data_IF_411288416049
#
_entry.id   IF_411288416049
#
_cell.length_a   1.000
_cell.length_b   1.000
_cell.length_c   1.000
_cell.angle_alpha   90.00
_cell.angle_beta   90.00
_cell.angle_gamma   90.00
#
_symmetry.space_group_name_H-M   'P 1'
#
loop_
_entity.id
_entity.type
_entity.pdbx_description
1 polymer ?
#
# COMPACT_ATOMS: atom_id res chain seq x y z
N UNK A 1 18.08 -32.32 22.53
CA UNK A 1 17.18 -31.17 21.87
C UNK A 1 16.68 -30.83 20.58
N UNK A 2 17.18 -30.09 19.74
CA UNK A 2 16.50 -29.65 17.88
C UNK A 2 16.14 -31.08 17.60
N UNK A 3 17.23 -32.15 17.47
CA UNK A 3 16.91 -33.32 16.86
C UNK A 3 15.81 -34.46 17.71
N UNK A 4 15.51 -34.13 19.01
CA UNK A 4 14.88 -35.03 20.05
C UNK A 4 13.70 -34.26 19.61
N UNK A 5 13.44 -32.64 19.54
CA UNK A 5 12.19 -32.40 19.54
C UNK A 5 11.72 -32.67 18.07
N UNK A 6 12.26 -33.07 16.77
CA UNK A 6 12.05 -33.11 15.38
C UNK A 6 11.51 -34.80 15.64
N UNK A 7 11.86 -35.66 16.46
CA UNK A 7 11.64 -37.27 16.27
C UNK A 7 10.38 -37.03 16.87
N UNK A 8 10.25 -36.03 17.95
CA UNK A 8 8.85 -36.16 19.01
C UNK A 8 7.24 -35.27 17.80
N UNK A 9 7.89 -34.31 17.40
CA UNK A 9 7.18 -33.57 16.12
C UNK A 9 6.48 -34.74 15.18
N UNK A 10 7.64 -35.43 14.34
CA UNK A 10 7.38 -36.39 12.90
C UNK A 10 6.42 -37.43 13.86
N UNK A 11 6.61 -38.34 15.03
CA UNK A 11 5.66 -38.72 15.83
C UNK A 11 4.54 -39.01 16.19
N UNK A 12 4.65 -37.46 16.54
CA UNK A 12 2.91 -37.04 16.71
C UNK A 12 2.39 -36.51 15.39
N UNK A 13 2.81 -36.02 14.74
CA UNK A 13 2.41 -35.48 13.11
C UNK A 13 1.92 -36.46 12.20
N UNK A 14 2.97 -37.36 11.97
CA UNK A 14 3.29 -38.54 11.21
C UNK A 14 3.59 -37.52 9.46
N UNK A 15 3.94 -36.48 9.51
CA UNK A 15 3.72 -35.77 8.17
C UNK A 15 4.96 -36.03 7.20
N UNK A 16 6.28 -37.07 8.11
CA UNK A 16 7.34 -37.86 7.74
C UNK A 16 6.66 -38.71 6.45
N UNK A 17 5.67 -39.40 6.91
CA UNK A 17 5.12 -40.41 6.24
C UNK A 17 4.09 -39.53 4.57
N UNK A 18 3.14 -38.87 5.69
CA UNK A 18 2.19 -38.70 5.37
C UNK A 18 2.58 -37.20 3.55
N UNK A 19 3.72 -36.53 4.31
CA UNK A 19 4.08 -35.55 3.20
C UNK A 19 5.85 -36.09 2.92
N UNK A 20 6.27 -37.38 1.95
CA UNK A 20 7.69 -37.41 2.10
C UNK A 20 8.61 -36.29 1.84
N UNK A 21 8.18 -35.53 0.59
CA UNK A 21 9.22 -34.46 0.38
C UNK A 21 8.72 -33.58 1.20
N UNK A 22 8.81 -33.42 2.53
CA UNK A 22 8.58 -32.19 3.56
C UNK A 22 10.10 -31.91 3.80
N UNK A 23 10.33 -30.88 3.99
CA UNK A 23 11.69 -30.90 4.69
C UNK A 23 10.92 -29.38 6.12
N UNK A 24 10.83 -30.27 7.09
CA UNK A 24 10.40 -29.00 7.96
C UNK A 24 11.78 -29.09 9.41
N UNK A 25 12.92 -28.50 8.91
CA UNK A 25 14.26 -28.83 9.63
C UNK A 25 13.80 -27.21 10.28
N UNK A 26 14.72 -26.89 11.41
CA UNK A 26 14.51 -25.90 12.22
C UNK A 26 16.24 -25.65 12.89
N UNK A 27 16.70 -24.41 12.88
CA UNK A 27 17.85 -24.43 13.51
C UNK A 27 18.21 -23.58 14.95
N UNK A 28 17.33 -23.57 15.23
CA UNK A 28 17.14 -22.96 16.70
C UNK A 28 15.97 -24.32 17.60
N UNK A 29 16.41 -24.66 18.96
CA UNK A 29 15.32 -25.24 19.83
C UNK A 29 14.00 -24.49 20.11
N UNK A 30 13.10 -25.27 20.58
CA UNK A 30 11.70 -24.80 20.87
C UNK A 30 11.44 -24.13 19.73
N UNK A 31 11.57 -24.62 18.61
CA UNK A 31 11.14 -23.72 17.26
C UNK A 31 9.31 -25.26 17.19
N UNK A 32 10.08 -26.89 17.36
CA UNK A 32 8.92 -27.83 17.28
C UNK A 32 7.43 -27.24 17.85
N UNK A 33 7.22 -27.20 18.88
CA UNK A 33 6.11 -26.83 19.97
C UNK A 33 5.43 -25.47 19.34
N UNK A 34 6.32 -24.64 18.73
CA UNK A 34 5.55 -23.68 17.97
C UNK A 34 4.93 -24.00 16.63
N UNK A 35 5.41 -25.10 15.99
CA UNK A 35 4.52 -25.61 14.71
C UNK A 35 3.23 -26.45 15.43
N UNK A 36 3.69 -27.15 16.26
CA UNK A 36 2.56 -27.59 16.98
C UNK A 36 1.34 -27.22 17.28
N UNK A 37 1.63 -25.90 17.81
CA UNK A 37 0.48 -24.82 18.37
C UNK A 37 0.01 -24.11 17.25
N UNK A 38 0.61 -23.73 16.13
CA UNK A 38 -0.01 -23.30 14.60
C UNK A 38 -0.66 -24.76 13.84
N UNK A 39 -0.22 -25.99 14.25
CA UNK A 39 -1.55 -27.07 13.86
C UNK A 39 -2.51 -26.84 14.67
N UNK A 40 -2.72 -26.51 16.31
CA UNK A 40 -3.17 -27.00 17.31
C UNK A 40 -4.75 -25.84 16.85
N UNK A 41 -4.43 -24.71 16.57
CA UNK A 41 -5.06 -23.45 15.95
C UNK A 41 -6.01 -24.27 14.72
N UNK A 42 -4.90 -24.38 13.67
CA UNK A 42 -5.68 -24.63 12.43
C UNK A 42 -6.60 -26.08 12.87
N UNK A 43 -6.31 -26.90 13.59
CA UNK A 43 -7.19 -28.01 13.96
C UNK A 43 -8.71 -27.90 14.47
N UNK A 44 -8.44 -26.65 15.26
CA UNK A 44 -9.41 -25.89 16.06
C UNK A 44 -10.37 -25.03 14.83
N UNK A 45 -9.92 -24.61 14.00
CA UNK A 45 -10.85 -23.67 12.98
C UNK A 45 -11.32 -24.95 12.17
N UNK A 46 -10.55 -26.05 11.45
CA UNK A 46 -11.07 -26.97 10.58
C UNK A 46 -12.15 -27.57 11.41
N UNK A 47 -12.35 -27.77 12.70
CA UNK A 47 -13.21 -28.85 13.45
C UNK A 47 -14.55 -28.07 13.79
N UNK A 48 -14.52 -26.53 13.80
CA UNK A 48 -15.99 -26.08 13.74
C UNK A 48 -15.97 -25.76 12.07
N UNK A 49 -15.65 -25.62 11.37
CA UNK A 49 -15.82 -25.94 9.65
C UNK A 49 -16.36 -26.94 9.03
N UNK A 50 -15.83 -28.14 9.42
CA UNK A 50 -16.56 -29.46 9.45
C UNK A 50 -17.43 -30.16 10.64
N UNK A 51 -17.87 -29.24 11.36
CA UNK A 51 -18.50 -29.94 12.39
C UNK A 51 -18.72 -31.41 13.11
N UNK A 52 -17.01 -31.49 13.52
CA UNK A 52 -16.37 -32.71 13.71
C UNK A 52 -15.67 -32.52 14.39
N UNK A 53 -15.20 -33.96 14.97
CA UNK A 53 -13.40 -33.24 15.77
C UNK A 53 -12.62 -34.55 14.19
N UNK A 54 -11.10 -33.29 14.53
CA UNK A 54 -9.95 -33.67 13.77
C UNK A 54 -8.86 -34.52 14.05
N UNK A 55 -8.51 -35.72 13.77
CA UNK A 55 -6.96 -36.03 14.13
C UNK A 55 -5.86 -35.34 14.37
N UNK A 56 -4.87 -35.32 15.14
CA UNK A 56 -3.87 -34.19 14.82
C UNK A 56 -3.12 -34.29 13.58
N UNK A 57 -2.90 -35.80 13.43
CA UNK A 57 -2.39 -36.06 11.96
C UNK A 57 -2.76 -35.62 10.69
N UNK A 58 -4.17 -35.15 10.78
CA UNK A 58 -5.25 -34.94 9.78
C UNK A 58 -5.35 -33.51 9.63
N UNK A 59 -5.10 -33.06 10.64
CA UNK A 59 -5.04 -31.08 10.84
C UNK A 59 -3.09 -30.94 10.56
N UNK A 60 -2.43 -31.75 10.61
CA UNK A 60 -1.32 -31.70 10.79
C UNK A 60 -0.93 -31.67 9.19
N UNK A 61 -1.35 -32.70 8.55
CA UNK A 61 -1.20 -32.65 6.95
C UNK A 61 -2.20 -31.81 6.00
N UNK A 62 -3.10 -31.33 6.92
CA UNK A 62 -3.79 -30.33 6.05
C UNK A 62 -3.09 -28.64 6.10
N UNK A 63 -2.79 -28.45 7.14
CA UNK A 63 -1.66 -27.03 7.75
C UNK A 63 -0.58 -27.15 6.71
N UNK A 64 -0.30 -28.24 6.53
CA UNK A 64 1.36 -28.19 5.41
C UNK A 64 0.61 -27.95 4.30
N UNK A 65 -0.07 -28.53 3.58
CA UNK A 65 -0.75 -27.86 1.96
C UNK A 65 -1.05 -26.94 2.41
N UNK A 66 -1.83 -26.26 2.82
CA UNK A 66 -2.79 -25.03 3.10
C UNK A 66 -2.14 -23.75 3.65
N UNK A 67 -1.33 -23.82 4.19
CA UNK A 67 -0.52 -22.89 5.40
C UNK A 67 0.78 -22.71 5.29
N UNK A 68 1.50 -23.35 5.62
CA UNK A 68 2.93 -24.17 5.21
C UNK A 68 3.82 -23.90 3.51
N UNK A 69 2.99 -24.73 2.89
CA UNK A 69 3.91 -24.84 1.84
C UNK A 69 3.56 -23.69 1.12
N UNK A 70 2.26 -22.96 0.90
CA UNK A 70 2.43 -21.68 0.18
C UNK A 70 2.90 -20.40 0.57
N UNK A 71 3.23 -20.60 2.08
CA UNK A 71 4.48 -19.87 2.45
C UNK A 71 5.74 -19.74 2.22
N UNK A 72 5.87 -21.10 2.25
CA UNK A 72 6.91 -21.34 1.76
C UNK A 72 7.84 -21.50 0.40
N UNK A 73 6.70 -21.75 -0.45
CA UNK A 73 6.79 -21.37 -1.66
C UNK A 73 6.70 -19.46 -2.21
N UNK A 74 6.33 -19.11 -1.24
CA UNK A 74 6.61 -17.17 -1.37
C UNK A 74 7.93 -17.18 -1.15
N UNK A 75 8.20 -17.48 -0.22
CA UNK A 75 9.53 -17.44 0.32
C UNK A 75 10.96 -17.81 -0.77
N UNK A 76 10.16 -18.73 -1.42
CA UNK A 76 11.23 -19.66 -2.70
C UNK A 76 11.15 -18.26 -4.00
N UNK A 77 10.40 -18.62 -4.11
CA UNK A 77 9.84 -17.19 -5.16
C UNK A 77 10.41 -15.89 -5.23
N UNK A 78 10.39 -15.20 -4.12
CA UNK A 78 11.32 -14.37 -3.83
C UNK A 78 12.39 -14.08 -3.00
N UNK A 79 12.96 -15.32 -3.34
CA UNK A 79 14.50 -15.35 -3.42
C UNK A 79 14.82 -14.56 -2.01
N UNK A 80 14.12 -14.62 -0.57
CA UNK A 80 13.90 -14.18 0.45
C UNK A 80 15.20 -14.92 1.56
N UNK A 81 15.51 -16.34 1.11
CA UNK A 81 16.21 -16.77 1.62
C UNK A 81 18.06 -16.41 1.75
N UNK A 82 18.16 -15.78 0.54
CA UNK A 82 19.64 -15.29 0.20
C UNK A 82 20.05 -14.33 1.27
N UNK A 83 19.25 -13.52 2.21
CA UNK A 83 19.18 -12.68 2.97
C UNK A 83 19.21 -13.22 4.26
N UNK A 84 19.20 -14.19 4.48
CA UNK A 84 19.17 -15.16 5.80
C UNK A 84 20.19 -16.20 6.05
N UNK A 85 21.53 -16.61 5.56
CA UNK A 85 22.35 -17.41 5.51
C UNK A 85 22.71 -18.15 7.07
N UNK A 86 22.58 -19.74 6.29
CA UNK A 86 22.19 -20.53 7.26
C UNK A 86 21.14 -21.14 8.09
N UNK A 87 19.89 -20.37 7.60
CA UNK A 87 18.70 -20.60 8.07
C UNK A 87 17.80 -21.45 7.09
N UNK A 88 16.56 -22.19 7.72
CA UNK A 88 16.29 -23.21 7.10
C UNK A 88 14.99 -22.29 6.55
N UNK A 89 13.98 -23.06 5.22
CA UNK A 89 12.93 -22.27 5.18
C UNK A 89 11.23 -22.33 6.34
N UNK A 90 11.87 -22.88 6.73
CA UNK A 90 10.60 -23.46 8.31
C UNK A 90 11.04 -22.37 9.49
N UNK A 91 12.54 -21.97 10.06
CA UNK A 91 12.78 -20.72 10.93
C UNK A 91 12.46 -19.64 10.00
N UNK A 92 12.27 -19.25 8.74
CA UNK A 92 11.89 -18.13 7.89
C UNK A 92 10.24 -18.48 7.81
N UNK A 93 9.40 -19.50 7.78
CA UNK A 93 8.37 -19.59 8.07
C UNK A 93 7.90 -19.19 9.72
N UNK A 94 8.48 -19.83 10.56
CA UNK A 94 7.96 -19.17 11.89
C UNK A 94 8.52 -17.58 11.91
N UNK A 95 9.10 -17.27 11.69
CA UNK A 95 9.67 -15.67 11.62
C UNK A 95 8.69 -14.47 11.01
N UNK A 96 8.25 -15.45 9.84
CA UNK A 96 7.15 -14.67 9.17
C UNK A 96 5.81 -14.76 9.87
N UNK A 97 5.36 -15.53 10.47
CA UNK A 97 4.05 -16.13 11.09
C UNK A 97 4.35 -15.05 12.07
N UNK A 98 5.30 -14.70 12.74
CA UNK A 98 5.47 -13.92 14.28
C UNK A 98 5.68 -12.49 13.49
N UNK A 99 6.50 -12.45 12.29
CA UNK A 99 6.25 -10.98 11.98
C UNK A 99 5.05 -10.04 11.49
N UNK A 100 4.22 -11.32 10.71
CA UNK A 100 2.78 -11.23 10.01
C UNK A 100 1.97 -10.41 11.09
N UNK A 101 1.65 -11.58 12.84
CA UNK A 101 0.79 -11.75 13.41
C UNK A 101 1.37 -10.15 14.09
N UNK A 102 2.40 -9.57 14.46
CA UNK A 102 2.75 -8.28 14.77
C UNK A 102 2.53 -7.36 13.84
N UNK A 103 2.64 -7.45 12.61
CA UNK A 103 2.56 -6.07 11.83
C UNK A 103 0.70 -6.56 11.92
N UNK A 104 0.22 -7.08 11.73
CA UNK A 104 -1.48 -7.33 12.13
C UNK A 104 -2.13 -6.29 13.34
N UNK A 105 -1.53 -6.89 14.09
CA UNK A 105 -2.10 -6.44 15.81
C UNK A 105 -1.54 -4.53 15.54
N UNK A 106 -0.53 -4.67 15.07
CA UNK A 106 0.05 -2.72 14.71
C UNK A 106 -0.74 -2.23 14.19
N UNK A 107 -0.99 -2.71 12.97
CA UNK A 107 -1.82 -1.72 11.59
C UNK A 107 -3.35 -1.72 11.50
N UNK A 108 -3.93 -2.75 12.84
CA UNK A 108 -5.19 -3.20 13.29
C UNK A 108 -6.18 -3.62 12.31
N UNK A 109 -5.28 -4.56 11.13
CA UNK A 109 -6.25 -5.39 10.32
C UNK A 109 -4.91 -6.76 9.96
N UNK A 110 -5.75 -7.57 9.11
CA UNK A 110 -4.76 -8.76 8.46
C UNK A 110 -3.65 -8.64 7.72
N UNK A 111 -2.82 -9.08 7.60
CA UNK A 111 -1.43 -8.86 6.59
C UNK A 111 -1.86 -9.65 5.77
N UNK A 112 -1.16 -9.59 4.20
CA UNK A 112 -0.90 -10.73 3.66
C UNK A 112 0.37 -10.89 3.64
N UNK A 113 0.65 -12.80 3.65
CA UNK A 113 1.56 -13.49 4.04
C UNK A 113 2.83 -13.03 3.06
N UNK A 114 2.97 -12.54 1.62
CA UNK A 114 3.63 -12.10 1.01
C UNK A 114 4.25 -10.52 0.92
N UNK A 115 3.45 -9.62 2.02
CA UNK A 115 3.70 -8.38 2.15
C UNK A 115 4.44 -8.42 3.56
N UNK A 116 4.18 -9.24 4.37
CA UNK A 116 4.98 -9.00 5.69
C UNK A 116 6.57 -10.02 5.19
N UNK A 117 6.40 -10.99 3.79
CA UNK A 117 7.52 -11.42 3.70
C UNK A 117 8.70 -10.31 3.46
N UNK A 118 8.38 -9.64 2.40
CA UNK A 118 9.30 -8.33 1.76
C UNK A 118 9.33 -7.25 3.02
N UNK A 119 8.39 -7.24 3.96
CA UNK A 119 9.11 -6.11 5.02
C UNK A 119 10.05 -6.10 5.82
N UNK A 120 9.85 -7.93 5.92
CA UNK A 120 10.96 -9.08 7.16
C UNK A 120 12.75 -8.62 6.71
N UNK A 121 12.20 -9.07 5.01
CA UNK A 121 13.46 -8.98 4.34
C UNK A 121 14.48 -7.57 4.68
N UNK A 122 13.56 -6.29 4.29
CA UNK A 122 13.70 -4.88 4.73
C UNK A 122 14.59 -4.28 5.97
N UNK A 123 13.63 -5.31 7.29
CA UNK A 123 13.70 -4.78 8.44
C UNK A 123 14.88 -5.76 8.91
N UNK A 124 15.63 -6.99 8.33
CA UNK A 124 16.65 -7.64 9.23
C UNK A 124 17.87 -8.44 7.68
N UNK A 125 17.39 -7.92 6.90
CA UNK A 125 18.38 -7.42 5.49
C UNK A 125 20.08 -6.82 6.01
N UNK A 126 20.08 -5.77 7.12
CA UNK A 126 20.91 -5.24 7.08
C UNK A 126 21.35 -6.29 8.42
N UNK A 127 21.10 -6.60 9.28
CA UNK A 127 21.89 -7.58 10.19
C UNK A 127 22.79 -8.74 9.49
N UNK A 128 23.02 -8.83 8.52
CA UNK A 128 23.66 -10.44 7.93
C UNK A 128 25.11 -9.85 7.60
N UNK A 129 25.76 -8.51 7.87
CA UNK A 129 26.87 -8.48 7.63
C UNK A 129 27.46 -7.58 9.35
N UNK A 130 27.63 -8.95 9.75
CA UNK A 130 28.63 -9.37 11.48
C UNK A 130 28.34 -8.82 12.49
N UNK A 131 28.16 -9.52 13.60
CA UNK A 131 28.62 -9.60 14.81
C UNK A 131 28.33 -8.45 15.82
N UNK A 132 27.22 -8.19 16.13
CA UNK A 132 27.36 -7.49 17.02
C UNK A 132 25.74 -7.52 18.34
N UNK A 133 26.11 -7.75 19.25
CA UNK A 133 25.34 -8.52 20.59
C UNK A 133 24.27 -7.19 21.08
N UNK A 134 22.84 -7.66 20.85
CA UNK A 134 21.94 -7.38 22.13
C UNK A 134 22.07 -6.12 22.96
N UNK A 135 22.67 -5.17 22.56
CA UNK A 135 22.60 -3.75 23.13
C UNK A 135 22.06 -2.40 22.64
N UNK A 136 21.46 -2.63 21.37
CA UNK A 136 21.15 -1.70 20.82
C UNK A 136 19.88 -1.45 20.22
N UNK A 137 19.22 -1.96 20.99
CA UNK A 137 17.67 -1.21 21.02
C UNK A 137 17.19 0.46 21.09
N UNK A 138 18.10 0.95 21.52
CA UNK A 138 17.62 2.76 21.62
C UNK A 138 18.69 4.13 21.12
N UNK A 139 19.52 3.48 20.02
CA UNK A 139 20.19 4.39 19.64
C UNK A 139 20.86 4.70 18.49
N UNK A 140 20.29 4.20 17.44
CA UNK A 140 19.65 4.12 15.61
C UNK A 140 18.97 5.33 15.76
N UNK A 141 18.06 5.90 16.43
CA UNK A 141 16.67 6.79 15.85
C UNK A 141 17.28 7.91 15.69
N UNK A 142 18.21 8.67 16.08
CA UNK A 142 18.51 10.07 16.73
C UNK A 142 19.99 10.72 15.68
N UNK A 143 20.29 9.63 14.75
CA UNK A 143 21.56 11.02 13.76
C UNK A 143 21.55 10.38 12.31
N UNK A 144 20.59 10.09 11.95
CA UNK A 144 21.13 9.99 9.90
C UNK A 144 20.13 11.52 9.98
N UNK A 145 20.93 12.03 9.24
CA UNK A 145 20.22 13.51 8.11
C UNK A 145 18.89 12.59 7.77
N UNK A 146 17.68 13.26 7.98
CA UNK A 146 16.24 12.95 7.39
C UNK A 146 16.05 13.71 6.04
N UNK A 147 17.05 13.57 5.25
CA UNK A 147 17.05 14.55 4.33
C UNK A 147 17.65 14.05 3.08
N UNK A 148 17.02 13.37 1.47
CA UNK A 148 17.45 12.50 0.78
C UNK A 148 17.38 11.50 0.67
N UNK A 149 16.19 10.59 1.72
CA UNK A 149 15.64 9.39 0.98
C UNK A 149 14.37 9.64 -0.01
N UNK A 150 14.62 9.51 -1.00
CA UNK A 150 13.03 9.17 -2.14
C UNK A 150 12.46 8.16 -1.96
N UNK A 151 11.36 7.78 -1.92
CA UNK A 151 11.13 6.62 -1.23
C UNK A 151 10.67 5.92 -2.83
N UNK A 152 10.18 4.50 -2.69
CA UNK A 152 10.62 3.62 -3.84
C UNK A 152 10.39 4.11 -5.39
N UNK A 153 11.39 3.55 -5.93
CA UNK A 153 10.90 3.96 -7.51
C UNK A 153 9.46 3.46 -8.22
N UNK A 154 9.51 4.41 -9.10
CA UNK A 154 8.32 4.41 -9.71
C UNK A 154 7.77 2.84 -10.53
N UNK A 155 6.78 2.53 -10.36
CA UNK A 155 6.26 1.02 -10.82
C UNK A 155 6.86 0.13 -9.46
N UNK A 156 7.46 -0.18 -8.69
CA UNK A 156 7.54 -1.32 -8.20
C UNK A 156 6.19 -1.47 -7.15
N UNK A 157 5.60 -0.83 -6.99
CA UNK A 157 4.41 -1.27 -6.18
C UNK A 157 3.72 -2.33 -6.78
N UNK A 158 3.14 -2.16 -8.41
CA UNK A 158 2.81 -2.64 -9.02
C UNK A 158 3.42 -4.35 -9.12
N UNK A 159 4.37 -4.44 -9.85
CA UNK A 159 5.70 -5.51 -10.27
C UNK A 159 5.74 -6.27 -9.09
N UNK A 160 5.34 -6.29 -7.67
CA UNK A 160 5.30 -6.73 -6.71
C UNK A 160 4.24 -7.63 -6.33
N UNK A 161 2.91 -6.88 -6.75
CA UNK A 161 1.39 -7.43 -6.36
C UNK A 161 0.88 -8.30 -7.28
N UNK A 162 1.44 -8.11 -9.12
CA UNK A 162 0.87 -8.59 -10.36
C UNK A 162 1.09 -10.18 -10.25
N UNK A 163 1.85 -10.60 -9.37
CA UNK A 163 1.99 -11.91 -9.18
C UNK A 163 1.56 -12.58 -8.46
N UNK A 164 0.07 -12.79 -7.16
CA UNK A 164 -0.67 -13.09 -6.61
C UNK A 164 -2.02 -12.90 -6.34
N UNK A 165 -2.27 -11.64 -7.18
CA UNK A 165 -3.98 -11.41 -7.37
C UNK A 165 -4.61 -11.30 -8.46
N UNK A 166 -6.26 -11.17 -8.14
CA UNK A 166 -6.69 -11.55 -9.03
C UNK A 166 -7.13 -10.68 -9.69
N UNK A 167 -6.88 -11.05 -11.16
CA UNK A 167 -6.10 -9.70 -12.79
C UNK A 167 -7.31 -8.80 -12.92
N UNK A 168 -8.08 -8.77 -11.90
CA UNK A 168 -9.30 -7.83 -12.18
C UNK A 168 -9.36 -6.66 -11.89
N UNK A 169 -8.85 -6.41 -10.47
CA UNK A 169 -8.82 -5.21 -9.29
C UNK A 169 -7.13 -4.85 -9.01
N UNK A 170 -7.34 -3.74 -8.99
CA UNK A 170 -5.62 -2.73 -9.24
C UNK A 170 -5.80 -2.52 -7.51
N UNK A 171 -6.86 -1.74 -6.90
CA UNK A 171 -6.90 -1.25 -5.64
C UNK A 171 -8.02 -1.54 -4.39
N UNK A 172 -7.27 -3.39 -4.26
CA UNK A 172 -8.34 -3.76 -3.47
C UNK A 172 -8.41 -3.54 -2.02
N UNK A 173 -6.75 -3.00 -1.44
CA UNK A 173 -6.89 -2.34 0.00
C UNK A 173 -6.67 -0.82 -0.04
N UNK A 174 -7.53 -0.07 0.30
CA UNK A 174 -7.56 1.38 0.48
C UNK A 174 -7.21 2.19 1.84
N UNK A 175 -6.29 2.54 2.20
CA UNK A 175 -5.67 3.81 3.15
C UNK A 175 -6.31 4.91 3.55
N UNK A 176 -6.89 5.14 4.67
CA UNK A 176 -7.77 6.69 4.69
C UNK A 176 -7.33 7.03 6.09
N UNK A 177 -6.59 8.14 6.03
CA UNK A 177 -6.28 9.23 7.02
C UNK A 177 -7.76 9.55 8.06
N UNK A 178 -8.22 9.41 8.79
CA UNK A 178 -9.45 9.87 9.46
C UNK A 178 -8.92 10.94 10.54
N UNK A 179 -9.31 12.41 10.42
CA UNK A 179 -9.23 13.53 11.40
C UNK A 179 -10.20 13.48 12.39
N UNK A 180 -11.34 13.25 12.46
CA UNK A 180 -12.09 13.03 13.69
C UNK A 180 -13.40 14.25 13.41
N UNK A 181 -12.76 15.77 12.83
CA UNK A 181 -13.19 16.83 12.36
C UNK A 181 -14.29 16.35 11.23
N UNK A 182 -15.12 17.35 11.29
CA UNK A 182 -16.66 16.83 10.22
C UNK A 182 -15.99 17.21 8.63
N UNK A 183 -14.84 18.18 8.17
CA UNK A 183 -14.61 18.17 7.11
C UNK A 183 -13.65 16.92 6.53
N UNK A 184 -12.98 16.07 7.55
CA UNK A 184 -12.09 14.77 7.08
C UNK A 184 -12.81 13.72 6.24
N UNK A 185 -14.33 13.85 6.55
CA UNK A 185 -15.05 12.76 6.10
C UNK A 185 -15.01 12.93 4.68
N UNK A 186 -15.12 13.69 4.23
CA UNK A 186 -15.26 13.22 2.40
C UNK A 186 -14.18 12.95 2.07
N UNK A 187 -13.17 12.35 2.67
CA UNK A 187 -12.02 11.28 2.19
C UNK A 187 -12.39 10.17 2.25
N UNK A 188 -13.27 9.58 3.42
CA UNK A 188 -13.75 8.47 3.71
C UNK A 188 -14.95 8.06 2.64
N UNK A 189 -16.06 9.65 2.14
CA UNK A 189 -16.86 9.10 1.44
C UNK A 189 -16.29 8.87 0.03
N UNK A 190 -15.09 9.43 -0.14
CA UNK A 190 -14.53 8.83 -1.75
C UNK A 190 -13.81 7.54 -1.60
N UNK A 191 -13.53 7.59 -0.21
CA UNK A 191 -12.99 6.07 -0.09
C UNK A 191 -13.95 4.62 -0.34
N UNK A 192 -15.10 5.19 -0.35
CA UNK A 192 -16.78 4.20 -0.30
C UNK A 192 -17.28 4.19 -1.76
N UNK A 193 -16.80 5.13 -2.38
CA UNK A 193 -16.99 5.25 -4.10
C UNK A 193 -16.05 4.73 -4.37
N UNK A 194 -14.77 4.95 -4.18
CA UNK A 194 -13.47 3.59 -5.28
C UNK A 194 -13.64 2.52 -4.12
N UNK A 195 -14.19 2.24 -3.34
CA UNK A 195 -14.41 0.79 -2.62
C UNK A 195 -15.22 -0.14 -3.26
N UNK A 196 -17.06 0.37 -3.75
CA UNK A 196 -17.75 0.08 -4.23
C UNK A 196 -17.68 -0.44 -5.56
N UNK A 197 -16.46 0.54 -6.07
CA UNK A 197 -16.15 0.00 -7.83
C UNK A 197 -14.83 -0.74 -8.26
N UNK A 198 -14.33 -1.09 -7.10
CA UNK A 198 -13.09 -2.17 -7.25
C UNK A 198 -13.81 -3.24 -6.27
N UNK A 199 -14.35 -3.04 -5.39
CA UNK A 199 -14.83 -4.30 -4.46
C UNK A 199 -13.82 -4.40 -3.52
N UNK A 200 -13.49 -2.94 -2.76
CA UNK A 200 -12.26 -3.16 -2.09
C UNK A 200 -12.54 -2.73 -0.47
N UNK A 201 -11.38 -2.94 0.35
CA UNK A 201 -11.45 -2.92 1.66
C UNK A 201 -11.11 -1.63 1.92
N UNK A 202 -11.35 -1.02 2.90
CA UNK A 202 -10.83 0.16 4.05
C UNK A 202 -10.20 0.20 5.04
N UNK A 203 -9.21 0.25 5.04
CA UNK A 203 -8.21 1.11 6.59
C UNK A 203 -8.11 2.01 6.96
N UNK A 204 -8.77 2.46 7.82
CA UNK A 204 -9.29 3.73 8.38
C UNK A 204 -7.56 3.76 9.33
N UNK A 205 -7.01 5.14 9.24
CA UNK A 205 -6.12 5.19 10.52
C UNK A 205 -6.62 6.50 10.97
N UNK A 206 -7.16 7.04 12.66
CA UNK A 206 -6.76 8.14 12.93
C UNK A 206 -5.21 8.11 13.56
N UNK A 207 -4.36 9.18 13.48
CA UNK A 207 -3.20 9.64 14.27
C UNK A 207 -3.44 10.03 15.52
N UNK A 208 -2.32 9.99 16.30
CA UNK A 208 -2.68 11.28 17.59
C UNK A 208 -1.16 11.39 18.21
N UNK A 209 -0.82 12.79 19.00
CA UNK A 209 0.27 12.83 19.47
C UNK A 209 0.54 11.70 20.57
N UNK A 210 -0.19 11.61 21.40
CA UNK A 210 -0.34 10.45 22.03
C UNK A 210 -1.55 9.81 22.46
N UNK A 211 -1.55 8.05 22.48
CA UNK A 211 -2.77 7.65 22.55
C UNK A 211 -3.20 7.73 24.23
N UNK A 212 -2.60 8.91 24.77
CA UNK A 212 -3.14 8.87 26.05
C UNK A 212 -4.21 10.27 25.68
N UNK A 213 -3.96 10.96 24.83
CA UNK A 213 -4.98 12.47 24.36
C UNK A 213 -6.18 11.88 23.88
N UNK A 214 -6.53 11.09 23.41
CA UNK A 214 -7.56 10.61 22.76
C UNK A 214 -9.08 9.77 23.90
N UNK A 215 -9.84 10.32 23.97
CA UNK A 215 -10.65 9.81 25.23
C UNK A 215 -11.39 8.79 24.51
N UNK A 216 -11.96 7.86 25.81
CA UNK A 216 -12.72 6.43 25.30
C UNK A 216 -13.76 7.06 24.30
N UNK A 217 -14.11 8.03 25.04
CA UNK A 217 -15.97 8.65 24.31
C UNK A 217 -15.27 8.89 23.02
N UNK A 218 -14.83 10.10 22.89
CA UNK A 218 -14.20 10.30 21.44
C UNK A 218 -13.65 9.27 20.63
N UNK A 219 -12.82 8.44 20.93
CA UNK A 219 -12.78 6.90 20.22
C UNK A 219 -13.92 6.49 19.44
N UNK A 220 -14.93 6.48 20.54
CA UNK A 220 -16.11 5.25 19.97
C UNK A 220 -16.46 6.14 19.21
N UNK A 221 -16.88 7.64 19.43
CA UNK A 221 -17.49 8.26 18.55
C UNK A 221 -17.31 8.13 17.34
N UNK A 222 -15.81 8.66 17.01
CA UNK A 222 -14.97 8.15 15.76
C UNK A 222 -15.24 6.97 14.95
N UNK A 223 -15.06 5.94 16.00
CA UNK A 223 -15.15 4.86 15.16
C UNK A 223 -16.56 4.26 14.81
N UNK A 224 -17.59 4.38 15.39
CA UNK A 224 -18.88 4.10 15.25
C UNK A 224 -19.42 5.15 13.72
N UNK A 225 -18.76 6.41 14.03
CA UNK A 225 -19.09 7.18 12.69
C UNK A 225 -18.52 6.52 11.15
N UNK A 226 -17.08 6.14 11.88
CA UNK A 226 -16.58 5.64 10.55
C UNK A 226 -17.00 4.24 10.34
N UNK A 227 -17.35 3.24 10.92
CA UNK A 227 -17.92 2.35 10.84
C UNK A 227 -19.30 2.27 9.95
N UNK A 228 -20.24 2.74 10.39
CA UNK A 228 -21.39 3.40 9.95
C UNK A 228 -21.42 3.59 8.29
N UNK A 229 -20.80 4.25 8.42
CA UNK A 229 -20.64 5.23 6.87
C UNK A 229 -19.92 3.82 6.15
N UNK A 230 -19.43 2.91 6.68
CA UNK A 230 -19.19 1.87 5.67
C UNK A 230 -19.41 0.71 5.52
N UNK A 231 -20.16 -0.18 6.68
CA UNK A 231 -21.89 -0.81 6.66
C UNK A 231 -22.75 -0.15 5.66
N UNK A 232 -22.97 0.86 6.09
CA UNK A 232 -24.33 1.69 4.84
C UNK A 232 -24.06 1.75 3.77
N UNK A 233 -22.91 1.59 3.37
CA UNK A 233 -22.46 1.29 1.98
C UNK A 233 -21.59 0.13 1.55
N UNK A 234 -22.14 -1.32 2.37
CA UNK A 234 -21.77 -2.54 1.79
C UNK A 234 -20.61 -2.93 2.08
N UNK A 235 -19.38 -1.56 2.58
CA UNK A 235 -17.76 -1.86 2.21
C UNK A 235 -17.36 -2.35 3.25
N UNK A 236 -16.18 -3.51 3.57
CA UNK A 236 -15.52 -3.99 4.66
C UNK A 236 -14.77 -2.68 5.03
N UNK A 237 -14.49 -2.64 6.31
CA UNK A 237 -13.49 -1.68 6.94
C UNK A 237 -13.02 -1.63 8.12
N UNK A 238 -11.62 -1.78 8.29
CA UNK A 238 -11.08 -1.43 9.97
C UNK A 238 -10.15 -0.38 9.84
N UNK A 239 -10.53 0.31 11.33
CA UNK A 239 -10.33 1.46 12.07
C UNK A 239 -9.10 1.17 13.02
N UNK A 240 -7.75 1.97 12.56
CA UNK A 240 -6.41 1.95 13.61
C UNK A 240 -6.18 3.05 14.65
N UNK A 241 -5.63 3.27 15.71
CA UNK A 241 -4.88 4.10 16.38
C UNK A 241 -4.04 4.20 16.40
N UNK A 242 -3.11 5.12 15.71
CA UNK A 242 -1.73 5.58 15.90
C UNK A 242 -1.33 6.47 16.41
N UNK A 243 -0.03 6.54 16.70
CA UNK A 243 1.02 7.61 17.81
C UNK A 243 1.94 8.14 16.65
N UNK A 244 2.26 9.35 16.67
CA UNK A 244 3.21 10.05 16.07
C UNK A 244 3.40 10.89 14.82
N UNK A 245 4.06 11.18 13.92
CA UNK A 245 3.75 12.10 13.02
C UNK A 245 2.98 11.46 11.98
N UNK A 246 1.86 12.49 11.65
CA UNK A 246 0.76 12.14 10.67
C UNK A 246 1.31 11.26 9.44
N UNK A 247 2.71 12.34 8.64
CA UNK A 247 3.18 11.84 7.03
C UNK A 247 3.76 10.59 7.62
N UNK A 248 4.52 10.32 8.38
CA UNK A 248 5.10 9.35 9.19
C UNK A 248 4.03 7.94 8.98
N UNK A 249 3.21 7.97 9.77
CA UNK A 249 2.31 7.18 9.72
C UNK A 249 1.68 6.47 8.55
N UNK A 250 1.08 7.66 8.20
CA UNK A 250 0.48 7.21 6.80
C UNK A 250 1.36 6.29 5.64
N UNK A 251 2.94 7.06 5.08
CA UNK A 251 3.70 6.36 4.88
C UNK A 251 3.89 5.17 4.90
N UNK A 252 4.14 4.55 6.45
CA UNK A 252 4.01 3.25 6.67
C UNK A 252 2.99 2.51 6.79
N UNK A 253 1.88 2.67 6.76
CA UNK A 253 0.47 2.05 6.55
C UNK A 253 0.08 1.74 5.46
N UNK A 254 0.84 2.61 4.46
CA UNK A 254 0.72 2.78 3.12
C UNK A 254 1.80 1.48 2.18
N UNK A 255 2.77 1.27 2.89
CA UNK A 255 3.35 0.20 2.23
C UNK A 255 2.61 -1.17 2.02
N UNK A 256 1.37 -1.54 3.00
CA UNK A 256 0.49 -2.19 3.01
C UNK A 256 -0.46 -2.39 2.13
N UNK A 257 -0.76 -1.31 1.53
CA UNK A 257 -2.20 -0.63 0.90
C UNK A 257 -2.00 -0.28 -0.81
N UNK A 258 -2.61 -0.44 -1.39
CA UNK A 258 -2.60 0.06 -3.10
C UNK A 258 -2.30 1.48 -3.23
N UNK A 259 -3.46 2.08 -2.35
CA UNK A 259 -3.17 3.71 -2.92
C UNK A 259 -3.98 4.38 -1.17
N UNK A 260 -3.43 5.92 -1.13
CA UNK A 260 -3.97 6.12 -0.06
C UNK A 260 -5.20 7.58 -0.21
N UNK A 261 -6.12 7.29 0.34
CA UNK A 261 -7.37 8.59 -0.38
C UNK A 261 -7.15 9.68 1.42
N UNK A 262 -7.02 10.93 0.81
CA UNK A 262 -6.57 11.97 2.11
C UNK A 262 -7.18 13.07 2.07
N UNK A 263 -7.65 13.73 2.64
CA UNK A 263 -8.24 15.35 2.43
C UNK A 263 -7.21 16.12 2.11
N UNK A 264 -6.92 17.28 1.40
CA UNK A 264 -6.63 18.26 1.52
C UNK A 264 -7.27 19.13 2.52
N UNK A 265 -6.50 18.89 3.80
CA UNK A 265 -6.53 19.99 4.77
C UNK A 265 -6.00 21.35 4.65
N UNK A 266 -4.53 21.28 3.72
CA UNK A 266 -4.13 22.29 3.82
C UNK A 266 -3.03 22.60 2.33
N UNK A 267 -3.66 23.20 0.95
CA UNK A 267 -2.42 23.32 0.07
C UNK A 267 -1.48 23.99 0.42
N UNK A 268 -0.48 23.51 -0.44
CA UNK A 268 1.04 24.06 -0.25
C UNK A 268 1.02 25.34 -0.33
N UNK A 269 1.31 25.88 0.26
CA UNK A 269 1.85 27.68 0.42
C UNK A 269 2.35 28.27 -0.54
N UNK A 270 2.09 29.64 -1.05
CA UNK A 270 3.20 29.78 -2.42
C UNK A 270 4.64 30.67 -1.58
N UNK A 271 5.13 30.59 -0.42
CA UNK A 271 5.98 30.81 0.30
C UNK A 271 7.11 30.08 0.44
N UNK A 272 8.06 30.53 -0.66
CA UNK A 272 9.39 28.99 -0.57
C UNK A 272 9.84 28.55 0.96
N UNK A 273 9.57 29.51 1.95
CA UNK A 273 10.37 28.79 3.24
C UNK A 273 9.06 28.16 4.15
N UNK A 274 7.75 28.24 4.01
CA UNK A 274 6.63 27.60 4.38
C UNK A 274 6.35 25.85 3.50
N UNK A 275 7.15 25.84 2.57
CA UNK A 275 6.39 24.78 1.31
C UNK A 275 7.27 23.69 1.78
N UNK A 276 7.67 24.02 2.95
CA UNK A 276 9.08 22.56 3.81
C UNK A 276 8.53 22.02 4.70
N UNK A 277 7.39 22.31 5.33
CA UNK A 277 7.06 22.05 6.54
C UNK A 277 5.82 21.04 6.50
N UNK A 278 4.89 21.27 5.43
CA UNK A 278 3.77 20.49 5.04
C UNK A 278 3.79 19.07 4.94
N UNK A 279 2.95 18.10 5.88
CA UNK A 279 2.95 16.73 6.18
C UNK A 279 2.77 16.33 4.82
N UNK A 280 1.85 16.89 3.57
CA UNK A 280 0.96 16.65 2.55
C UNK A 280 2.64 16.73 1.25
N UNK A 281 3.70 17.57 1.50
CA UNK A 281 4.71 17.31 0.33
C UNK A 281 5.26 16.11 0.97
N UNK A 282 5.66 15.95 2.39
CA UNK A 282 6.20 14.53 2.78
C UNK A 282 5.50 13.74 2.11
N UNK A 283 4.37 13.36 2.61
CA UNK A 283 3.68 12.55 2.06
C UNK A 283 3.93 12.07 0.24
N UNK A 284 3.66 13.29 -0.49
CA UNK A 284 3.85 12.92 -2.14
C UNK A 284 5.40 12.43 -2.65
N UNK A 285 6.42 13.38 -1.49
CA UNK A 285 7.43 12.58 -1.89
C UNK A 285 7.78 11.12 -1.60
N UNK A 286 7.36 10.40 -0.40
CA UNK A 286 7.80 9.75 0.35
C UNK A 286 7.09 8.36 0.41
N UNK A 287 5.09 8.93 0.32
CA UNK A 287 4.05 7.58 0.25
C UNK A 287 4.78 6.79 -0.62
N UNK A 288 5.03 5.41 -0.51
CA UNK A 288 5.10 4.44 -1.36
C UNK A 288 4.31 3.86 -2.60
N UNK A 289 2.40 4.94 -2.07
CA UNK A 289 1.89 4.39 -3.23
C UNK A 289 1.45 5.37 -3.69
N UNK A 290 0.28 5.43 -5.08
CA UNK A 290 -0.28 6.55 -5.55
C UNK A 290 -1.47 7.49 -4.28
N UNK A 291 -1.32 8.73 -3.94
CA UNK A 291 -1.81 9.32 -3.81
C UNK A 291 -3.31 9.82 -4.19
N UNK A 292 -4.61 9.68 -3.74
CA UNK A 292 -6.14 10.13 -3.77
C UNK A 292 -6.28 11.73 -3.05
N UNK A 293 -5.77 12.96 -3.72
CA UNK A 293 -6.23 13.88 -2.97
C UNK A 293 -7.60 14.32 -3.00
N UNK A 294 -8.36 14.36 -2.02
CA UNK A 294 -9.52 14.90 -1.99
C UNK A 294 -10.06 16.66 -1.61
N UNK A 295 -10.39 17.11 -2.51
CA UNK A 295 -10.38 18.58 -2.05
C UNK A 295 -11.75 19.00 -1.44
N UNK A 296 -12.64 19.43 -2.00
CA UNK A 296 -13.79 19.90 -1.97
C UNK A 296 -14.83 19.16 -2.32
N UNK A 297 -15.10 18.58 -3.38
CA UNK A 297 -16.00 17.68 -3.98
C UNK A 297 -15.35 15.65 -4.19
N UNK A 298 -16.65 15.43 -3.93
CA UNK A 298 -16.31 13.72 -4.59
C UNK A 298 -16.74 13.48 -5.50
N UNK A 299 -15.44 12.65 -6.50
CA UNK A 299 -15.58 12.06 -7.54
C UNK A 299 -16.30 10.70 -7.56
N UNK A 300 -17.36 10.76 -8.45
CA UNK A 300 -17.94 9.52 -9.09
C UNK A 300 -17.04 9.15 -10.02
N UNK A 301 -16.17 8.99 -10.43
CA UNK A 301 -15.02 8.29 -11.00
C UNK A 301 -15.32 8.47 -12.59
N UNK A 302 -16.33 9.42 -13.08
CA UNK A 302 -17.11 8.96 -14.07
C UNK A 302 -16.55 9.31 -15.40
N UNK A 303 -15.02 10.60 -15.41
CA UNK A 303 -14.44 11.00 -16.24
C UNK A 303 -13.37 11.63 -16.04
N UNK A 304 -12.07 11.09 -16.77
CA UNK A 304 -10.75 11.21 -16.21
C UNK A 304 -10.36 12.21 -17.22
N UNK A 305 -9.10 13.26 -16.91
CA UNK A 305 -7.87 13.87 -17.57
C UNK A 305 -6.71 13.46 -16.78
N UNK A 306 -5.66 13.00 -17.93
CA UNK A 306 -4.47 12.57 -17.47
C UNK A 306 -3.07 13.66 -18.06
N UNK A 307 -2.93 14.22 -17.15
CA UNK A 307 -1.80 14.94 -17.34
C UNK A 307 -0.53 14.63 -17.59
N UNK A 308 0.16 14.14 -18.86
CA UNK A 308 1.07 13.63 -19.28
C UNK A 308 2.41 13.74 -20.20
N UNK A 309 3.75 14.36 -19.13
CA UNK A 309 4.79 14.40 -19.69
C UNK A 309 5.75 13.62 -20.02
N UNK A 310 5.52 11.49 -20.21
CA UNK A 310 6.42 10.53 -20.64
C UNK A 310 7.33 10.58 -19.32
N UNK A 311 7.11 11.16 -17.98
CA UNK A 311 8.07 11.11 -16.91
C UNK A 311 7.63 9.91 -16.60
N UNK A 312 9.01 8.80 -15.60
CA UNK A 312 8.41 8.27 -15.20
C UNK A 312 7.40 8.03 -14.42
N UNK A 313 6.59 8.88 -13.31
CA UNK A 313 5.60 9.43 -12.72
C UNK A 313 4.43 9.42 -13.77
N UNK A 314 4.50 10.16 -14.62
CA UNK A 314 3.28 9.70 -15.21
C UNK A 314 3.00 9.06 -16.23
N UNK A 315 4.08 8.32 -16.57
CA UNK A 315 3.90 6.89 -16.95
C UNK A 315 3.29 5.71 -16.04
N UNK A 316 3.44 5.85 -14.95
CA UNK A 316 2.50 5.11 -13.83
C UNK A 316 1.01 5.67 -13.77
N UNK A 317 0.79 6.74 -14.09
CA UNK A 317 -0.32 8.02 -14.71
C UNK A 317 -1.31 6.93 -15.45
N UNK A 318 -0.16 7.19 -16.22
CA UNK A 318 -0.92 6.39 -17.90
C UNK A 318 -1.17 4.79 -17.83
N UNK A 319 -0.54 4.14 -17.11
CA UNK A 319 -0.86 2.89 -16.38
C UNK A 319 -2.40 3.00 -15.71
N UNK A 320 -2.47 3.40 -14.64
CA UNK A 320 -3.64 3.52 -13.62
C UNK A 320 -4.77 4.06 -15.13
N UNK A 321 -4.93 4.98 -15.25
CA UNK A 321 -5.81 5.59 -16.09
C UNK A 321 -6.02 4.39 -17.49
N UNK A 322 -5.27 4.01 -17.53
CA UNK A 322 -5.42 2.61 -18.88
C UNK A 322 -6.06 1.43 -18.33
N UNK A 323 -6.25 0.98 -16.98
CA UNK A 323 -6.97 0.04 -16.40
C UNK A 323 -8.48 0.80 -15.93
N UNK A 324 -8.62 1.96 -15.43
CA UNK A 324 -9.66 2.98 -15.61
C UNK A 324 -10.62 2.84 -16.51
N UNK A 325 -10.27 3.34 -17.75
CA UNK A 325 -10.88 2.56 -19.05
C UNK A 325 -11.21 1.17 -19.58
N UNK A 326 -10.51 0.61 -19.08
CA UNK A 326 -10.47 -0.77 -19.47
C UNK A 326 -11.44 -1.67 -18.74
N UNK A 327 -11.74 -1.30 -17.00
CA UNK A 327 -11.71 -2.12 -16.34
C UNK A 327 -13.03 -1.16 -15.95
N UNK A 328 -13.33 0.08 -15.92
CA UNK A 328 -14.09 1.24 -15.54
C UNK A 328 -15.33 1.49 -16.37
N UNK A 329 -14.73 1.26 -17.55
CA UNK A 329 -15.16 1.55 -19.57
C UNK A 329 -15.41 3.45 -18.71
N UNK A 330 -14.60 4.28 -18.35
CA UNK A 330 -14.76 5.32 -18.38
C UNK A 330 -14.32 6.17 -19.31
N UNK A 331 -14.58 7.24 -19.78
CA UNK A 331 -13.55 8.17 -20.66
C UNK A 331 -12.39 8.97 -20.29
N UNK A 332 -11.43 9.05 -21.40
CA UNK A 332 -10.11 9.93 -20.65
C UNK A 332 -9.49 10.46 -21.64
N UNK A 333 -9.21 11.85 -21.39
CA UNK A 333 -8.85 12.58 -22.13
C UNK A 333 -7.02 12.63 -21.72
N UNK A 334 -6.06 12.73 -22.51
CA UNK A 334 -4.85 12.38 -21.87
C UNK A 334 -4.52 14.28 -23.02
N UNK A 335 -3.59 14.67 -21.67
CA UNK A 335 -3.06 16.05 -22.38
C UNK A 335 -1.76 16.15 -22.11
N UNK A 336 -1.28 17.01 -22.93
CA UNK A 336 0.31 17.16 -22.77
C UNK A 336 0.47 18.84 -23.32
N UNK A 337 0.80 19.66 -22.33
CA UNK A 337 0.95 20.67 -22.76
C UNK A 337 2.55 20.97 -23.19
N UNK A 338 2.35 22.10 -24.11
CA UNK A 338 4.00 22.39 -24.82
C UNK A 338 4.38 23.41 -24.31
N UNK A 339 5.52 23.03 -23.69
CA UNK A 339 6.42 24.20 -22.79
C UNK A 339 7.56 25.02 -23.04
N UNK A 340 7.97 24.60 -24.70
CA UNK A 340 8.83 24.85 -25.44
C UNK A 340 10.02 24.14 -25.46
N UNK A 341 10.73 23.54 -24.42
CA UNK A 341 11.61 22.42 -24.10
C UNK A 341 11.12 21.03 -24.37
N UNK A 342 10.08 21.03 -24.62
CA UNK A 342 9.61 19.01 -24.82
C UNK A 342 8.82 19.49 -26.02
N UNK A 343 9.17 18.41 -27.32
CA UNK A 343 8.00 18.02 -28.79
C UNK A 343 7.21 17.47 -27.90
N UNK A 344 5.89 17.86 -28.04
CA UNK A 344 4.66 17.26 -27.35
C UNK A 344 4.27 15.91 -28.23
N UNK A 345 4.68 16.17 -29.25
CA UNK A 345 4.24 15.07 -30.04
C UNK A 345 4.75 13.74 -30.21
N UNK A 346 6.15 14.04 -29.50
CA UNK A 346 7.04 13.05 -29.05
C UNK A 346 7.00 12.67 -27.66
N UNK A 347 5.94 13.19 -26.82
CA UNK A 347 5.77 12.58 -25.43
C UNK A 347 4.17 12.09 -25.58
N UNK A 348 2.92 12.37 -26.76
CA UNK A 348 2.08 11.99 -27.27
C UNK A 348 1.83 10.62 -27.88
N UNK A 349 3.00 10.37 -28.75
CA UNK A 349 3.38 9.11 -29.30
C UNK A 349 3.04 8.21 -28.38
N UNK A 350 3.68 8.05 -27.15
CA UNK A 350 4.14 6.56 -26.43
C UNK A 350 2.41 6.54 -25.49
N UNK A 351 1.74 7.54 -25.38
CA UNK A 351 0.72 7.57 -25.03
C UNK A 351 -0.73 6.89 -26.21
N UNK A 352 -0.28 7.30 -27.23
CA UNK A 352 -1.25 6.93 -28.04
C UNK A 352 -0.29 5.38 -28.74
N UNK A 353 0.28 5.16 -28.33
CA UNK A 353 0.91 4.06 -28.67
C UNK A 353 0.63 2.69 -27.62
N UNK A 354 0.66 3.79 -26.34
CA UNK A 354 -0.29 2.73 -24.95
C UNK A 354 -1.42 2.29 -25.14
N UNK A 355 -2.20 3.28 -25.23
CA UNK A 355 -3.60 3.26 -24.84
C UNK A 355 -4.11 2.71 -27.24
N UNK A 356 -3.48 2.37 -27.44
CA UNK A 356 -4.12 1.83 -28.58
C UNK A 356 -5.15 1.09 -28.58
N UNK A 357 -6.00 1.37 -29.37
CA UNK A 357 -7.91 0.46 -29.52
C UNK A 357 -8.73 0.59 -28.51
N UNK A 358 -7.98 1.94 -27.98
CA UNK A 358 -9.17 2.32 -26.81
C UNK A 358 -10.32 3.91 -27.08
N UNK A 359 -11.37 2.90 -27.42
CA UNK A 359 -12.61 3.93 -28.14
C UNK A 359 -12.75 4.50 -27.07
N UNK A 360 -12.58 5.07 -25.53
CA UNK A 360 -12.95 6.09 -24.98
C UNK A 360 -11.74 7.07 -24.47
N UNK A 361 -10.85 6.91 -25.57
CA UNK A 361 -9.62 7.43 -25.02
C UNK A 361 -9.64 8.91 -26.08
N UNK A 362 -9.41 10.24 -25.86
CA UNK A 362 -9.19 10.79 -26.51
C UNK A 362 -7.76 11.75 -26.20
N UNK A 363 -6.58 12.31 -27.14
CA UNK A 363 -5.58 13.06 -26.58
C UNK A 363 -5.62 14.26 -26.99
N UNK A 364 -5.02 15.13 -26.25
CA UNK A 364 -4.78 16.70 -26.55
C UNK A 364 -4.02 16.94 -26.23
N UNK A 365 -3.34 17.81 -27.32
CA UNK A 365 -2.02 18.89 -27.24
C UNK A 365 -2.46 20.58 -27.37
N UNK A 366 -1.62 21.12 -26.09
CA UNK A 366 -2.00 22.36 -25.63
C UNK A 366 -1.03 23.38 -25.57
N UNK A 367 -1.04 24.34 -25.69
CA UNK A 367 0.19 25.68 -25.73
C UNK A 367 -0.32 26.10 -24.37
N UNK A 368 0.47 26.83 -23.28
CA UNK A 368 0.23 27.74 -22.35
C UNK A 368 0.59 27.33 -20.70
N UNK A 369 0.19 27.63 -19.93
CA UNK A 369 0.60 27.02 -18.37
C UNK A 369 -0.22 25.65 -18.30
N UNK A 370 0.93 24.60 -17.81
CA UNK A 370 0.20 23.28 -17.89
C UNK A 370 -0.66 23.24 -16.58
N UNK A 371 -0.92 24.07 -15.83
CA UNK A 371 -2.13 24.14 -14.88
C UNK A 371 -3.26 24.71 -15.49
N UNK A 372 -3.22 26.01 -16.11
CA UNK A 372 -4.82 26.38 -16.21
C UNK A 372 -4.80 25.37 -17.62
N UNK A 373 -4.42 24.89 -18.60
CA UNK A 373 -4.64 24.35 -19.74
C UNK A 373 -5.31 22.85 -18.78
N UNK A 374 -4.70 22.05 -17.60
CA UNK A 374 -5.33 20.77 -17.44
C UNK A 374 -6.68 21.52 -16.63
N UNK A 375 -7.20 22.63 -16.05
CA UNK A 375 -7.98 23.04 -15.14
C UNK A 375 -9.21 23.10 -16.26
N UNK A 376 -8.92 23.91 -17.36
CA UNK A 376 -9.61 24.19 -18.41
C UNK A 376 -10.55 23.02 -19.32
N UNK A 377 -9.79 22.02 -19.46
CA UNK A 377 -9.67 20.80 -20.11
C UNK A 377 -10.53 19.66 -18.77
N UNK A 378 -10.72 20.05 -17.75
CA UNK A 378 -11.52 19.55 -16.42
C UNK A 378 -12.84 19.94 -16.93
N UNK A 379 -13.06 21.42 -17.07
CA UNK A 379 -14.33 22.22 -16.68
C UNK A 379 -14.78 21.62 -18.31
N UNK A 380 -14.00 21.64 -19.66
CA UNK A 380 -14.51 21.71 -21.25
C UNK A 380 -15.20 19.97 -20.62
N UNK A 381 -14.29 19.03 -20.59
CA UNK A 381 -14.86 17.81 -20.61
C UNK A 381 -15.69 17.14 -19.28
N UNK A 382 -16.33 18.20 -18.28
CA UNK A 382 -16.98 17.87 -17.44
C UNK A 382 -15.88 16.88 -16.57
N UNK A 383 -14.95 16.51 -16.56
CA UNK A 383 -14.22 15.52 -15.75
C UNK A 383 -14.43 15.74 -14.65
N UNK A 384 -14.70 14.56 -13.92
CA UNK A 384 -14.63 14.45 -12.51
C UNK A 384 -13.42 14.07 -11.75
N UNK A 385 -12.09 13.49 -12.62
CA UNK A 385 -10.96 13.69 -11.89
C UNK A 385 -9.65 13.94 -12.51
N UNK A 386 -8.40 14.30 -12.30
CA UNK A 386 -7.24 14.63 -12.58
C UNK A 386 -6.38 13.59 -11.94
N UNK A 387 -4.97 12.87 -13.28
CA UNK A 387 -4.31 11.49 -12.77
C UNK A 387 -3.26 12.85 -13.02
N UNK A 388 -2.46 12.77 -12.36
CA UNK A 388 -1.19 13.17 -12.80
C UNK A 388 0.49 12.07 -12.17
N UNK A 389 1.83 12.58 -12.56
CA UNK A 389 2.50 12.09 -11.54
C UNK A 389 2.94 13.01 -10.52
N UNK A 390 3.86 12.56 -9.63
CA UNK A 390 4.10 13.26 -8.50
C UNK A 390 5.30 13.93 -8.71
N UNK A 391 6.11 14.30 -7.92
CA UNK A 391 7.27 15.46 -7.85
C UNK A 391 8.03 14.63 -8.36
N UNK A 392 8.80 14.65 -9.81
CA UNK A 392 10.19 14.62 -10.03
C UNK A 392 11.31 15.06 -9.70
N UNK A 393 12.26 14.26 -8.99
CA UNK A 393 13.73 15.03 -8.92
C UNK A 393 14.57 14.69 -9.96
N UNK A 394 15.57 15.67 -10.22
CA UNK A 394 17.08 15.69 -8.88
C UNK A 394 16.69 17.31 -8.12
N UNK A 395 17.02 17.09 -6.91
CA UNK A 395 16.86 17.72 -5.62
C UNK A 395 17.44 19.14 -5.63
N UNK A 396 17.97 19.65 -6.88
CA UNK A 396 18.76 20.84 -7.16
C UNK A 396 17.47 22.00 -7.84
N UNK A 397 16.67 21.10 -8.65
CA UNK A 397 15.91 21.77 -9.66
C UNK A 397 14.46 21.81 -9.11
N UNK A 398 14.00 21.24 -7.97
CA UNK A 398 12.64 21.68 -7.71
C UNK A 398 12.12 22.76 -7.24
N UNK A 399 12.88 23.76 -7.00
CA UNK A 399 12.00 24.57 -7.18
C UNK A 399 11.37 25.31 -8.50
N UNK A 400 11.32 24.86 -8.96
CA UNK A 400 10.91 25.37 -10.62
C UNK A 400 9.57 24.46 -11.36
N UNK A 401 10.21 22.87 -10.94
CA UNK A 401 9.13 22.07 -11.76
C UNK A 401 8.27 21.35 -10.74
N UNK A 402 8.19 21.61 -9.43
CA UNK A 402 6.97 21.17 -8.47
C UNK A 402 5.91 22.37 -8.71
N UNK A 403 5.53 23.20 -9.56
CA UNK A 403 4.46 24.08 -9.61
C UNK A 403 3.21 23.32 -10.49
N UNK A 404 2.92 22.45 -11.05
CA UNK A 404 1.93 21.62 -11.40
C UNK A 404 1.22 20.82 -10.65
N UNK A 405 1.79 20.32 -9.97
CA UNK A 405 1.12 19.45 -8.73
C UNK A 405 0.52 20.21 -7.12
N UNK A 406 1.70 21.39 -7.32
CA UNK A 406 1.42 22.52 -6.38
C UNK A 406 0.35 23.34 -6.49
N UNK A 407 0.03 23.35 -7.73
CA UNK A 407 -1.10 24.53 -8.60
C UNK A 407 -2.38 23.52 -8.70
N UNK A 408 -2.02 22.41 -9.10
CA UNK A 408 -3.41 21.70 -9.02
C UNK A 408 -4.55 21.54 -7.97
N UNK A 409 -3.60 20.79 -6.77
CA UNK A 409 -4.07 20.42 -5.45
C UNK A 409 -4.87 22.03 -4.82
N UNK A 410 -4.11 23.47 -4.97
CA UNK A 410 -4.53 24.52 -4.88
C UNK A 410 -6.02 25.04 -5.80
N UNK A 411 -5.60 25.03 -7.12
CA UNK A 411 -6.69 25.15 -7.68
C UNK A 411 -7.89 24.55 -8.52
N UNK A 412 -7.50 23.20 -8.31
CA UNK A 412 -8.49 22.08 -8.87
C UNK A 412 -9.79 21.75 -8.05
N UNK A 413 -10.80 21.94 -8.34
CA UNK A 413 -11.87 21.81 -7.42
C UNK A 413 -12.52 19.94 -7.42
N UNK A 414 -11.83 18.94 -8.53
CA UNK A 414 -11.61 17.80 -8.40
C UNK A 414 -10.88 17.17 -8.00
N UNK A 415 -11.07 15.86 -7.67
CA UNK A 415 -9.45 15.07 -6.74
C UNK A 415 -8.56 14.40 -7.90
N UNK A 416 -7.88 14.20 -7.35
CA UNK A 416 -6.58 14.52 -7.99
C UNK A 416 -5.71 12.94 -7.73
N UNK A 417 -5.55 12.13 -8.61
CA UNK A 417 -4.56 11.07 -8.49
C UNK A 417 -3.61 11.10 -8.47
N UNK A 418 -2.41 11.18 -7.62
CA UNK A 418 -0.89 11.62 -7.79
C UNK A 418 -0.16 10.37 -7.70
N UNK A 419 0.40 9.97 -9.32
CA UNK A 419 1.27 8.50 -9.24
C UNK A 419 2.71 8.94 -8.83
N UNK A 420 3.09 7.82 -8.23
CA UNK A 420 4.62 7.88 -8.00
C UNK A 420 5.84 8.01 -9.01
#
# INVERSE_FOLDING_TARGET
>A
IIKEEQVNFLETTNLDQKRPDSDLTVTAPGKYPILEEHINVHRYFMGIEHEHFIPFEEAAANWYDTIYQPIVLIIRERGIMRHFPGRTETDLYLWLAEHRAWLSQRLGWDIEPGMAAEDLTIQHGEESDGILSKTTKNIIKSLTFDTLESGPPPGEWRSKRVDQRDVNRLFPDLLVPVTGQDTGWIAVDQAITLAQREGSRIHGIHIVQSKSDLSDDEFQELSSKFHRKCQDAGVEATLSVDEGGVAEMICDHARFTDIVITRLMHPPEDQVFSRLGSGYRTMIQKCPRPLFSVSSKISELSNAVLAFDNSPKSIEALYIAAYMTCNWEIPLTVITVADGNINPERVMKFARKYLHNRPLVNFEIREGDATEEVIHLVEEQHADLVLCGGYSSTPIMEVVFGSLVDNLLREAEVPILICR
#
